data_IF_246357545038
#
_entry.id   IF_246357545038
#
_cell.length_a   1.000
_cell.length_b   1.000
_cell.length_c   1.000
_cell.angle_alpha   90.00
_cell.angle_beta   90.00
_cell.angle_gamma   90.00
#
_symmetry.space_group_name_H-M   'P 1'
#
loop_
_entity.id
_entity.type
_entity.pdbx_description
1 polymer ?
#
# COMPACT_ATOMS: atom_id res chain seq x y z
N UNK A 1 -51.44 19.22 38.07
CA UNK A 1 -49.73 19.89 37.23
C UNK A 1 -49.22 18.51 36.60
N UNK A 2 -49.12 17.62 35.53
CA UNK A 2 -48.80 17.12 35.46
C UNK A 2 -48.17 17.11 33.72
N UNK A 3 -46.23 17.17 33.73
CA UNK A 3 -46.05 17.89 32.07
C UNK A 3 -45.82 16.28 31.30
N UNK A 4 -46.29 16.17 30.11
CA UNK A 4 -45.95 15.12 29.57
C UNK A 4 -44.91 15.04 28.60
N UNK A 5 -44.04 14.00 29.06
CA UNK A 5 -42.53 13.68 28.40
C UNK A 5 -43.03 13.69 26.80
N UNK A 6 -42.74 14.67 26.38
CA UNK A 6 -42.51 14.97 24.51
C UNK A 6 -41.08 14.04 24.08
N UNK A 7 -41.11 12.58 23.85
CA UNK A 7 -40.18 11.96 23.41
C UNK A 7 -39.76 11.83 21.89
N UNK A 8 -39.09 13.28 21.92
CA UNK A 8 -38.76 13.43 20.53
C UNK A 8 -38.28 12.33 19.53
N UNK A 9 -38.85 11.49 18.76
CA UNK A 9 -38.03 10.40 18.28
C UNK A 9 -37.90 11.44 16.86
N UNK A 10 -36.22 11.29 16.95
CA UNK A 10 -36.11 12.07 15.73
C UNK A 10 -36.11 10.88 14.92
N UNK A 11 -36.48 10.76 13.81
CA UNK A 11 -36.65 10.08 12.40
C UNK A 11 -35.20 10.63 11.23
N UNK A 12 -33.79 9.83 12.10
CA UNK A 12 -33.01 10.46 10.94
C UNK A 12 -33.30 10.11 9.46
N UNK A 13 -33.82 10.96 8.53
CA UNK A 13 -33.75 10.49 7.48
C UNK A 13 -32.30 10.03 7.11
N UNK A 14 -32.49 8.62 6.72
CA UNK A 14 -31.34 7.90 5.92
C UNK A 14 -31.00 8.47 4.61
N UNK A 15 -29.95 8.95 4.17
CA UNK A 15 -29.64 9.67 3.07
C UNK A 15 -30.06 8.47 1.54
N UNK A 16 -30.38 8.85 0.71
CA UNK A 16 -30.75 8.27 -0.33
C UNK A 16 -29.78 7.34 -0.69
N UNK A 17 -28.50 7.43 -0.81
CA UNK A 17 -27.04 7.19 -1.35
C UNK A 17 -26.64 5.66 -0.30
N UNK A 18 -27.01 5.93 1.08
CA UNK A 18 -27.40 4.65 2.33
C UNK A 18 -28.48 3.73 1.65
N UNK A 19 -29.86 4.06 1.63
CA UNK A 19 -30.54 3.31 1.39
C UNK A 19 -29.77 2.51 0.02
N UNK A 20 -29.49 2.93 -1.09
CA UNK A 20 -28.64 2.33 -2.08
C UNK A 20 -27.86 1.17 -1.86
N UNK A 21 -27.19 2.20 -0.94
CA UNK A 21 -25.61 0.47 0.04
C UNK A 21 -26.46 -0.70 0.43
N UNK A 22 -27.88 -0.03 1.32
CA UNK A 22 -28.22 -1.19 2.09
C UNK A 22 -28.81 -2.05 1.23
N UNK A 23 -29.71 -1.01 0.09
CA UNK A 23 -30.48 -2.65 -1.10
C UNK A 23 -29.64 -3.31 -2.05
N UNK A 24 -28.56 -2.78 -2.42
CA UNK A 24 -27.11 -3.58 -3.14
C UNK A 24 -26.76 -4.21 -2.08
N UNK A 25 -26.14 -4.43 -0.95
CA UNK A 25 -25.79 -5.36 0.05
C UNK A 25 -26.43 -6.46 0.23
N UNK A 26 -27.70 -5.77 -0.10
CA UNK A 26 -28.86 -6.92 0.19
C UNK A 26 -29.03 -8.09 -0.92
N UNK A 27 -29.00 -7.49 -1.92
CA UNK A 27 -29.12 -7.83 -3.22
C UNK A 27 -28.34 -8.62 -3.51
N UNK A 28 -27.05 -8.37 -3.10
CA UNK A 28 -25.44 -8.86 -3.77
C UNK A 28 -25.42 -10.18 -2.60
N UNK A 29 -26.02 -10.74 -1.74
CA UNK A 29 -26.80 -11.55 -0.99
C UNK A 29 -26.63 -13.05 -1.95
N UNK A 30 -28.43 -12.51 -2.87
CA UNK A 30 -29.09 -13.41 -3.15
C UNK A 30 -28.11 -13.53 -4.73
N UNK A 31 -27.35 -12.45 -5.49
CA UNK A 31 -26.51 -12.47 -6.38
C UNK A 31 -25.25 -11.94 -6.84
N UNK A 32 -24.64 -12.76 -6.34
CA UNK A 32 -22.85 -12.33 -6.48
C UNK A 32 -22.63 -11.10 -7.74
N UNK A 33 -22.75 -11.15 -8.94
CA UNK A 33 -22.91 -10.91 -10.34
C UNK A 33 -23.60 -9.27 -10.35
N UNK A 34 -23.72 -8.83 -9.26
CA UNK A 34 -24.87 -7.66 -9.30
C UNK A 34 -23.57 -6.48 -9.01
N UNK A 35 -23.45 -5.53 -10.33
CA UNK A 35 -22.51 -4.68 -10.23
C UNK A 35 -22.76 -3.14 -8.88
N UNK A 36 -22.05 -2.94 -8.45
CA UNK A 36 -22.00 -1.25 -7.50
C UNK A 36 -22.81 -0.46 -8.53
N UNK A 37 -23.93 -0.01 -7.74
CA UNK A 37 -24.56 1.04 -7.76
C UNK A 37 -23.30 2.52 -8.25
N UNK A 38 -23.37 3.07 -9.36
CA UNK A 38 -22.28 4.41 -9.52
C UNK A 38 -22.26 5.48 -8.63
N UNK A 39 -23.41 5.96 -8.25
CA UNK A 39 -24.51 6.61 -7.07
C UNK A 39 -23.28 6.42 -5.99
N UNK A 40 -22.90 5.21 -5.61
CA UNK A 40 -22.67 5.28 -4.55
C UNK A 40 -20.93 6.00 -4.35
N UNK A 41 -19.98 6.28 -5.41
CA UNK A 41 -18.62 7.15 -5.77
C UNK A 41 -19.14 8.50 -6.15
N UNK A 42 -20.23 8.97 -6.64
CA UNK A 42 -20.52 10.45 -6.82
C UNK A 42 -21.03 11.26 -6.21
N UNK A 43 -21.41 11.11 -4.58
CA UNK A 43 -21.78 11.69 -3.94
C UNK A 43 -20.50 12.05 -2.67
N UNK A 44 -19.81 12.87 -3.19
CA UNK A 44 -18.28 13.45 -1.92
C UNK A 44 -18.79 13.89 -0.92
N UNK A 45 -20.20 13.75 -0.70
CA UNK A 45 -21.24 14.41 0.83
C UNK A 45 -21.90 13.55 1.49
N UNK A 46 -22.05 12.40 0.76
CA UNK A 46 -22.18 11.01 1.45
C UNK A 46 -21.82 10.18 1.75
N UNK A 47 -20.18 10.23 1.62
CA UNK A 47 -18.97 9.23 1.91
C UNK A 47 -19.18 9.17 3.29
N UNK A 48 -19.19 10.04 4.42
CA UNK A 48 -19.44 9.98 5.95
C UNK A 48 -20.28 8.69 6.02
N UNK A 49 -21.24 9.11 5.74
CA UNK A 49 -22.63 8.46 5.85
C UNK A 49 -22.66 6.89 5.34
N UNK A 50 -21.75 6.82 3.99
CA UNK A 50 -21.67 5.62 3.55
C UNK A 50 -20.34 4.53 4.46
N UNK A 51 -19.28 5.39 4.67
CA UNK A 51 -18.43 4.62 5.90
C UNK A 51 -19.19 4.12 7.08
N UNK A 52 -20.17 4.66 7.66
CA UNK A 52 -20.55 4.59 9.13
C UNK A 52 -21.32 3.03 8.58
N UNK A 53 -22.53 3.67 7.40
CA UNK A 53 -23.44 2.74 7.27
C UNK A 53 -22.85 0.94 6.73
N UNK A 54 -21.71 1.06 6.38
CA UNK A 54 -20.47 -0.19 5.66
C UNK A 54 -20.27 -0.82 7.31
N UNK A 55 -19.79 -0.62 8.15
CA UNK A 55 -19.28 -0.55 9.42
C UNK A 55 -20.55 -1.76 9.83
N UNK A 56 -21.66 -1.56 9.75
CA UNK A 56 -23.36 -2.85 10.00
C UNK A 56 -22.32 -4.11 9.21
N UNK A 57 -21.81 -4.12 8.27
CA UNK A 57 -21.70 -5.27 7.51
C UNK A 57 -20.36 -6.15 7.45
N UNK A 58 -19.20 -5.54 8.64
CA UNK A 58 -18.36 -6.10 8.90
C UNK A 58 -18.09 -7.29 9.85
N UNK A 59 -19.07 -7.61 10.53
CA UNK A 59 -19.76 -8.36 10.81
C UNK A 59 -20.76 -9.54 10.62
N UNK A 60 -20.66 -9.54 9.26
CA UNK A 60 -21.56 -10.90 8.38
C UNK A 60 -21.14 -11.64 8.71
N UNK A 61 -21.93 -12.62 8.46
CA UNK A 61 -21.65 -14.36 8.52
C UNK A 61 -21.27 -14.45 7.66
N UNK A 62 -21.31 -14.07 6.11
CA UNK A 62 -20.69 -14.45 4.95
C UNK A 62 -19.20 -13.71 5.07
N UNK A 63 -18.52 -14.34 4.04
CA UNK A 63 -17.63 -13.89 4.24
C UNK A 63 -17.28 -12.74 3.09
N UNK A 64 -17.77 -13.16 1.35
CA UNK A 64 -17.42 -12.49 0.36
C UNK A 64 -18.48 -11.26 0.77
N UNK A 65 -19.80 -11.18 2.00
CA UNK A 65 -20.08 -9.70 2.24
C UNK A 65 -19.37 -8.90 2.56
N UNK A 66 -18.63 -9.44 3.81
CA UNK A 66 -16.98 -8.76 4.34
C UNK A 66 -15.99 -8.17 3.28
N UNK A 67 -15.74 -9.25 2.69
CA UNK A 67 -14.97 -8.92 1.30
C UNK A 67 -15.44 -7.93 0.81
N UNK A 68 -16.95 -7.90 -0.07
CA UNK A 68 -17.71 -6.69 -0.63
C UNK A 68 -17.49 -5.48 0.25
N UNK A 69 -17.64 -5.21 1.28
CA UNK A 69 -17.52 -4.01 2.27
C UNK A 69 -16.11 -3.07 2.44
N UNK A 70 -15.25 -4.47 2.51
CA UNK A 70 -13.51 -4.30 2.93
C UNK A 70 -13.57 -3.54 1.47
N UNK A 71 -13.90 -3.89 0.26
CA UNK A 71 -13.29 -3.51 -0.69
C UNK A 71 -14.61 -1.99 -1.34
N UNK A 72 -15.78 -1.75 -1.17
CA UNK A 72 -15.72 -0.91 -1.01
C UNK A 72 -15.75 0.41 0.17
N UNK A 73 -15.08 0.57 1.13
CA UNK A 73 -14.40 1.13 2.27
C UNK A 73 -13.33 1.67 1.03
N UNK A 74 -12.26 0.33 1.38
CA UNK A 74 -11.28 0.66 0.78
C UNK A 74 -11.57 1.72 -1.03
N UNK A 75 -12.21 1.51 -1.53
CA UNK A 75 -12.56 2.10 -2.54
C UNK A 75 -13.03 3.64 -2.45
N UNK A 76 -14.44 3.76 -1.59
CA UNK A 76 -14.15 5.22 -1.39
C UNK A 76 -13.03 6.11 -0.50
N UNK A 77 -12.29 5.38 0.22
CA UNK A 77 -11.39 5.95 1.43
C UNK A 77 -10.38 6.44 -0.08
N UNK A 78 -9.82 5.77 -0.87
CA UNK A 78 -8.54 5.76 -1.71
C UNK A 78 -8.80 7.25 -3.01
N UNK A 79 -10.06 7.31 -3.09
CA UNK A 79 -10.55 8.61 -3.77
C UNK A 79 -11.07 9.43 -2.90
N UNK A 80 -10.78 9.90 -1.55
CA UNK A 80 -11.73 10.72 -0.66
C UNK A 80 -10.59 11.88 -0.69
N UNK A 81 -10.67 12.79 -1.03
CA UNK A 81 -9.55 14.03 -0.29
C UNK A 81 -9.89 14.53 1.05
N UNK A 82 -10.76 14.05 1.65
CA UNK A 82 -11.63 14.37 3.01
C UNK A 82 -10.66 12.91 4.08
N UNK A 83 -9.84 13.51 5.27
CA UNK A 83 -9.38 12.80 5.70
C UNK A 83 -10.07 11.98 6.87
N UNK A 84 -11.23 12.45 7.38
CA UNK A 84 -11.88 11.64 8.27
C UNK A 84 -12.37 10.50 7.69
N UNK A 85 -12.63 10.48 6.15
CA UNK A 85 -13.16 9.44 5.38
C UNK A 85 -12.25 8.66 5.33
N UNK A 86 -10.78 8.48 4.65
CA UNK A 86 -9.84 7.93 4.78
C UNK A 86 -9.20 7.34 6.14
N UNK A 87 -9.93 7.97 7.31
CA UNK A 87 -9.18 7.38 8.91
C UNK A 87 -10.65 6.35 9.07
N UNK A 88 -11.47 6.64 8.36
CA UNK A 88 -12.78 5.29 8.84
C UNK A 88 -12.50 4.20 7.93
N UNK A 89 -11.55 4.16 6.67
CA UNK A 89 -11.57 3.52 5.64
C UNK A 89 -10.69 2.57 6.20
N UNK A 90 -9.59 2.98 6.95
CA UNK A 90 -8.50 2.94 7.13
C UNK A 90 -8.54 1.97 8.92
N UNK A 91 -9.68 2.25 9.38
CA UNK A 91 -10.19 2.28 10.51
C UNK A 91 -10.94 0.32 10.30
N UNK A 92 -12.15 0.43 9.46
CA UNK A 92 -12.57 -0.78 9.10
C UNK A 92 -11.67 -1.66 8.85
N UNK A 93 -10.34 -1.14 7.28
CA UNK A 93 -9.81 -2.42 6.57
C UNK A 93 -8.89 -2.76 7.97
N UNK A 94 -8.31 -2.03 8.85
CA UNK A 94 -7.52 -2.44 10.17
C UNK A 94 -8.32 -3.69 11.07
N UNK A 95 -9.54 -3.52 11.15
CA UNK A 95 -10.70 -4.46 11.85
C UNK A 95 -10.75 -5.71 10.75
N UNK A 96 -10.41 -6.06 9.78
CA UNK A 96 -10.37 -6.81 8.78
C UNK A 96 -8.52 -8.06 8.79
N UNK A 97 -7.95 -7.31 9.51
CA UNK A 97 -7.12 -7.98 9.76
C UNK A 97 -6.94 -8.97 10.72
N UNK A 98 -7.72 -9.02 11.97
CA UNK A 98 -8.61 -9.60 12.42
C UNK A 98 -9.60 -11.28 12.00
N UNK A 99 -9.87 -10.85 11.00
CA UNK A 99 -11.38 -11.50 10.23
C UNK A 99 -10.83 -13.37 9.98
N UNK A 100 -11.97 -13.48 10.55
CA UNK A 100 -11.92 -15.49 10.10
C UNK A 100 -11.48 -16.15 9.06
N UNK A 101 -11.74 -15.04 8.00
CA UNK A 101 -11.44 -15.82 6.32
C UNK A 101 -10.23 -15.52 6.06
N UNK A 102 -9.23 -16.01 5.95
CA UNK A 102 -7.75 -15.67 5.44
C UNK A 102 -7.49 -14.78 4.22
N UNK A 103 -8.55 -15.01 3.32
CA UNK A 103 -8.71 -14.26 1.66
C UNK A 103 -8.84 -13.00 2.43
N UNK A 104 -9.29 -12.49 3.14
CA UNK A 104 -9.93 -11.51 3.71
C UNK A 104 -8.81 -10.72 4.53
N UNK A 105 -7.92 -11.82 5.39
CA UNK A 105 -6.88 -10.46 5.34
C UNK A 105 -5.91 -10.26 4.61
N UNK A 106 -5.87 -11.22 3.76
CA UNK A 106 -4.88 -10.78 2.77
C UNK A 106 -5.17 -9.62 1.87
N UNK A 107 -5.79 -9.65 1.91
CA UNK A 107 -6.92 -8.42 1.19
C UNK A 107 -6.78 -6.80 1.61
N UNK A 108 -6.89 -6.98 2.82
CA UNK A 108 -6.84 -5.59 3.29
C UNK A 108 -5.47 -5.29 4.14
N UNK A 109 -4.63 -6.23 3.93
CA UNK A 109 -3.16 -6.09 4.78
C UNK A 109 -2.81 -5.23 3.22
N UNK A 110 -3.17 -6.04 2.03
CA UNK A 110 -2.35 -4.82 1.20
C UNK A 110 -2.91 -3.48 0.94
N UNK A 111 -4.10 -3.36 0.80
CA UNK A 111 -4.76 -2.14 0.59
C UNK A 111 -4.80 -1.23 1.71
N UNK A 112 -4.45 -1.32 2.98
CA UNK A 112 -3.56 -1.00 3.70
C UNK A 112 -2.58 -0.21 2.80
N UNK A 113 -1.92 -0.96 2.65
CA UNK A 113 -0.48 -0.35 1.64
C UNK A 113 -0.36 0.88 0.86
N UNK A 114 -1.94 1.24 0.80
CA UNK A 114 -2.16 2.59 -0.84
C UNK A 114 -2.38 3.95 0.86
N UNK A 115 -2.47 3.57 1.94
CA UNK A 115 -2.70 4.71 3.11
C UNK A 115 -1.06 5.68 3.21
N UNK A 116 -1.75 6.88 3.60
CA UNK A 116 -0.36 7.49 3.63
C UNK A 116 -0.78 7.13 5.63
N UNK A 117 0.79 7.38 6.18
CA UNK A 117 1.27 7.51 7.61
C UNK A 117 0.08 8.27 8.40
N UNK A 118 -0.52 9.25 7.77
CA UNK A 118 -1.39 9.83 8.99
C UNK A 118 -2.80 9.70 8.57
N UNK A 119 -3.11 8.57 7.69
CA UNK A 119 -4.30 8.52 8.08
C UNK A 119 -4.92 7.11 9.25
N UNK A 120 -3.82 6.71 9.98
CA UNK A 120 -3.80 5.57 10.50
C UNK A 120 -4.14 5.96 12.44
N UNK A 121 -5.09 6.05 13.05
CA UNK A 121 -4.88 5.95 14.73
C UNK A 121 -3.78 5.59 15.32
N UNK A 122 -3.50 6.10 16.52
CA UNK A 122 -2.94 5.07 17.02
C UNK A 122 -2.98 3.77 17.98
N UNK A 123 -4.43 3.63 17.43
CA UNK A 123 -5.46 2.35 17.39
C UNK A 123 -5.19 1.53 16.80
N UNK A 124 -5.09 1.71 15.43
CA UNK A 124 -4.53 0.85 13.97
C UNK A 124 -3.30 0.79 13.91
N UNK A 125 -2.26 1.81 14.26
CA UNK A 125 -0.75 1.53 14.61
C UNK A 125 -0.54 0.21 15.81
N UNK A 126 -1.30 -0.14 16.49
CA UNK A 126 -0.95 -0.78 17.96
C UNK A 126 -1.52 -1.87 17.41
N UNK A 127 -2.78 -2.34 17.21
CA UNK A 127 -3.18 -3.42 16.20
C UNK A 127 -2.36 -3.96 15.58
N UNK A 128 -1.62 -3.38 14.82
CA UNK A 128 -0.66 -3.64 13.46
C UNK A 128 0.40 -3.93 14.18
N UNK A 129 1.06 -3.54 15.07
CA UNK A 129 2.05 -3.71 16.28
C UNK A 129 1.68 -5.29 16.69
N UNK A 130 0.95 -5.60 17.49
CA UNK A 130 0.48 -6.60 17.74
C UNK A 130 0.66 -7.96 17.20
N UNK A 131 0.15 -7.67 15.76
CA UNK A 131 0.41 -8.67 14.48
C UNK A 131 2.00 -9.11 14.17
N UNK A 132 2.57 -8.11 14.73
CA UNK A 132 4.02 -8.54 14.05
C UNK A 132 4.59 -9.79 15.07
N UNK A 133 4.26 -11.31 14.46
CA UNK A 133 5.09 -11.99 14.86
C UNK A 133 4.52 -13.69 13.74
N UNK A 134 5.36 -14.80 14.09
CA UNK A 134 5.61 -15.26 12.93
C UNK A 134 4.33 -16.50 12.67
N UNK A 135 3.36 -16.39 13.47
CA UNK A 135 2.14 -16.96 13.00
C UNK A 135 1.24 -16.19 12.37
N UNK A 136 1.37 -14.82 12.14
CA UNK A 136 0.68 -13.73 11.63
C UNK A 136 0.05 -14.24 10.22
N UNK A 137 -1.29 -14.70 9.99
CA UNK A 137 -1.48 -14.49 8.06
C UNK A 137 -0.82 -13.87 7.30
N UNK A 138 -0.52 -13.34 6.22
CA UNK A 138 0.12 -12.47 5.51
C UNK A 138 1.13 -12.09 6.17
N UNK A 139 2.16 -12.51 6.58
CA UNK A 139 3.00 -11.60 7.27
C UNK A 139 4.15 -10.29 7.01
N UNK A 140 4.68 -10.74 6.04
CA UNK A 140 5.01 -10.28 4.56
C UNK A 140 4.46 -8.59 4.66
N UNK A 141 2.85 -8.38 4.87
CA UNK A 141 1.80 -6.97 4.91
C UNK A 141 2.20 -6.46 5.79
N UNK A 142 2.11 -7.49 6.82
CA UNK A 142 2.30 -6.74 8.11
C UNK A 142 3.33 -6.37 8.89
N UNK A 143 4.41 -7.34 8.39
CA UNK A 143 5.79 -5.92 8.25
C UNK A 143 6.26 -5.26 7.54
N UNK A 144 6.13 -4.89 6.41
CA UNK A 144 5.74 -3.66 5.52
C UNK A 144 4.88 -2.39 6.16
N UNK A 145 3.80 -2.83 7.25
CA UNK A 145 3.24 -1.65 7.37
C UNK A 145 3.67 -1.30 8.42
N UNK A 146 4.56 -2.33 9.30
CA UNK A 146 5.13 -1.86 10.71
C UNK A 146 6.10 -1.24 10.20
N UNK A 147 7.04 -1.32 9.41
CA UNK A 147 8.13 0.12 8.71
C UNK A 147 7.65 0.82 8.09
N UNK A 148 6.38 1.20 7.57
CA UNK A 148 5.65 1.98 6.70
C UNK A 148 5.53 3.02 7.70
N UNK A 149 4.76 2.52 8.75
CA UNK A 149 4.56 3.31 10.02
C UNK A 149 5.32 3.83 11.08
N UNK A 150 6.34 2.77 10.94
CA UNK A 150 7.50 3.30 11.79
C UNK A 150 6.86 2.92 13.38
N UNK A 151 6.69 1.63 13.58
CA UNK A 151 6.30 1.27 15.19
C UNK A 151 7.15 0.83 15.51
N UNK A 152 7.02 1.17 16.69
CA UNK A 152 7.45 0.43 17.68
C UNK A 152 7.82 -0.76 18.12
N UNK A 153 8.60 -1.77 16.98
CA UNK A 153 8.33 -3.22 16.95
C UNK A 153 9.82 -3.71 16.61
N UNK A 154 11.37 -2.62 17.02
CA UNK A 154 12.37 -2.84 16.38
C UNK A 154 13.16 -4.59 17.17
N UNK A 155 12.61 -4.91 18.65
CA UNK A 155 13.01 -5.97 18.86
C UNK A 155 12.53 -7.44 18.07
N UNK A 156 11.20 -7.06 18.04
CA UNK A 156 10.43 -8.12 17.32
C UNK A 156 10.54 -8.67 15.90
N UNK A 157 10.57 -7.38 15.69
CA UNK A 157 11.86 -7.45 13.95
C UNK A 157 12.95 -8.15 13.70
N UNK A 158 13.87 -7.87 14.56
CA UNK A 158 14.84 -8.33 14.64
C UNK A 158 15.50 -10.19 15.48
N UNK A 159 14.13 -10.28 15.95
CA UNK A 159 13.95 -11.74 16.60
C UNK A 159 13.38 -12.58 15.08
N UNK A 160 12.34 -11.79 14.33
CA UNK A 160 11.94 -12.61 13.62
C UNK A 160 13.24 -12.70 12.52
N UNK A 161 14.43 -11.68 11.87
CA UNK A 161 15.04 -11.91 11.08
C UNK A 161 16.15 -12.85 11.98
N UNK A 162 16.33 -13.34 12.73
CA UNK A 162 17.33 -14.11 13.25
C UNK A 162 16.76 -15.38 13.76
N UNK A 163 15.05 -15.53 13.35
CA UNK A 163 14.64 -17.33 13.68
C UNK A 163 14.58 -17.88 12.36
N UNK A 164 15.39 -18.92 12.94
CA UNK A 164 16.22 -19.93 12.18
C UNK A 164 14.51 -20.78 11.42
N UNK A 165 13.51 -20.40 12.17
CA UNK A 165 12.28 -21.31 11.18
C UNK A 165 11.25 -20.44 10.38
N UNK A 166 11.54 -19.31 10.34
CA UNK A 166 10.78 -18.75 9.57
C UNK A 166 11.22 -18.02 8.05
N UNK A 167 10.59 -18.82 6.90
CA UNK A 167 11.14 -18.87 5.47
C UNK A 167 12.10 -17.23 5.38
N UNK A 168 12.97 -17.57 4.45
CA UNK A 168 13.73 -16.44 4.11
C UNK A 168 13.36 -14.81 3.66
N UNK A 169 11.98 -15.62 3.14
CA UNK A 169 11.41 -14.60 2.60
C UNK A 169 10.94 -13.69 3.28
N UNK A 170 10.43 -14.21 4.25
CA UNK A 170 9.55 -13.06 5.51
C UNK A 170 10.77 -12.79 6.51
N UNK A 171 11.77 -13.64 6.52
CA UNK A 171 13.36 -12.22 7.47
C UNK A 171 13.84 -11.53 6.42
N UNK A 172 13.86 -11.54 5.47
CA UNK A 172 14.30 -10.58 4.68
C UNK A 172 13.23 -9.49 3.96
N UNK A 173 11.70 -9.26 4.38
CA UNK A 173 10.64 -8.75 4.91
C UNK A 173 10.48 -7.93 6.36
N UNK A 174 11.23 -8.71 6.99
CA UNK A 174 11.44 -8.09 8.42
C UNK A 174 12.37 -7.14 8.28
N UNK A 175 13.31 -7.31 7.81
CA UNK A 175 15.00 -6.29 7.56
C UNK A 175 14.80 -5.79 7.25
N UNK A 176 13.86 -5.66 5.60
CA UNK A 176 13.64 -4.37 4.97
C UNK A 176 12.77 -3.53 5.98
N UNK A 177 11.93 -3.74 6.47
CA UNK A 177 11.22 -3.08 7.56
C UNK A 177 11.76 -2.32 8.32
N UNK A 178 12.70 -3.05 9.17
CA UNK A 178 13.88 -2.42 9.30
C UNK A 178 14.16 -1.30 9.28
N UNK A 179 15.54 -1.55 8.01
CA UNK A 179 16.15 -0.80 7.24
C UNK A 179 14.72 0.75 6.77
N UNK A 180 13.52 0.27 6.55
CA UNK A 180 12.93 1.61 6.55
C UNK A 180 13.03 2.31 7.41
N UNK A 181 12.69 1.51 8.84
CA UNK A 181 13.20 2.64 10.18
C UNK A 181 14.27 3.14 10.30
N UNK A 182 15.55 3.43 9.44
CA UNK A 182 16.81 3.65 9.43
C UNK A 182 17.76 2.54 10.33
N UNK A 183 17.12 1.19 10.71
CA UNK A 183 18.34 0.53 11.25
C UNK A 183 19.23 0.68 9.92
N UNK A 184 20.34 1.02 10.82
CA UNK A 184 21.82 1.38 10.11
C UNK A 184 22.50 -0.55 9.80
N UNK A 185 22.07 -1.25 10.84
CA UNK A 185 22.52 -2.47 10.65
C UNK A 185 22.01 -3.05 9.33
N UNK A 186 20.58 -3.11 9.21
CA UNK A 186 19.50 -3.91 8.17
C UNK A 186 20.18 -2.93 6.87
N UNK A 187 19.93 -2.05 6.99
CA UNK A 187 20.51 -1.00 5.71
C UNK A 187 22.09 -1.54 5.10
N UNK A 188 23.16 -1.76 6.20
CA UNK A 188 24.41 -2.58 5.64
C UNK A 188 24.13 -3.77 5.31
N UNK A 189 23.26 -4.25 5.80
CA UNK A 189 22.86 -6.22 5.71
C UNK A 189 23.01 -6.38 3.72
N UNK A 190 21.60 -5.36 3.27
CA UNK A 190 21.01 -5.40 2.28
C UNK A 190 22.02 -4.75 1.49
N UNK A 191 22.48 -4.07 1.44
CA UNK A 191 23.65 -3.30 0.38
C UNK A 191 24.66 -3.92 0.15
N UNK A 192 25.38 -4.45 1.64
CA UNK A 192 26.30 -6.06 0.93
C UNK A 192 25.94 -6.53 0.07
N UNK A 193 24.49 -7.52 0.35
CA UNK A 193 24.28 -8.41 -0.04
C UNK A 193 23.65 -7.97 -1.98
N UNK A 194 23.21 -6.56 -2.23
CA UNK A 194 23.07 -5.83 -3.35
C UNK A 194 24.42 -5.93 -4.58
N UNK A 195 25.49 -6.00 -3.59
CA UNK A 195 27.07 -5.91 -4.54
C UNK A 195 27.27 -7.27 -4.86
N UNK A 196 26.40 -8.58 -4.66
CA UNK A 196 26.58 -9.76 -5.39
C UNK A 196 25.84 -10.15 -6.24
N UNK A 197 24.43 -9.27 -6.31
CA UNK A 197 23.81 -9.71 -6.76
C UNK A 197 23.41 -9.38 -8.28
N UNK A 198 22.67 -10.24 -9.40
CA UNK A 198 22.71 -10.41 -10.43
C UNK A 198 21.91 -9.20 -10.79
N UNK A 199 22.03 -8.33 -12.09
CA UNK A 199 20.98 -7.60 -12.46
C UNK A 199 20.60 -7.97 -13.72
N UNK A 200 19.09 -8.08 -13.62
CA UNK A 200 18.23 -8.98 -14.80
C UNK A 200 16.37 -8.34 -14.61
N UNK A 201 15.64 -9.23 -15.24
CA UNK A 201 14.12 -9.16 -15.02
C UNK A 201 13.59 -9.30 -13.37
N UNK A 202 14.37 -10.44 -13.64
CA UNK A 202 14.34 -10.68 -12.01
C UNK A 202 14.92 -10.20 -10.60
N UNK A 203 15.73 -9.32 -10.93
CA UNK A 203 15.97 -8.59 -9.84
C UNK A 203 14.89 -7.17 -9.94
N UNK A 204 14.85 -6.88 -10.92
CA UNK A 204 13.77 -5.77 -11.38
C UNK A 204 12.33 -5.62 -10.89
N UNK A 205 11.74 -6.94 -11.31
CA UNK A 205 10.39 -7.27 -10.96
C UNK A 205 10.01 -7.49 -9.63
N UNK A 206 11.04 -8.74 -9.01
CA UNK A 206 10.73 -9.03 -7.31
C UNK A 206 11.49 -8.25 -6.68
N UNK A 207 12.82 -7.45 -7.09
CA UNK A 207 13.70 -6.94 -6.04
C UNK A 207 13.63 -5.49 -5.60
N UNK A 208 13.39 -4.53 -7.14
CA UNK A 208 13.51 -3.49 -6.82
C UNK A 208 12.43 -2.66 -6.21
N UNK A 209 11.00 -2.98 -6.25
CA UNK A 209 9.82 -2.77 -5.57
C UNK A 209 9.94 -2.93 -4.29
N UNK A 210 10.49 -3.46 -3.32
CA UNK A 210 11.26 -3.90 -2.12
C UNK A 210 12.52 -3.20 -1.71
N UNK A 211 13.36 -2.51 -2.49
CA UNK A 211 14.00 -2.07 -2.15
C UNK A 211 13.51 -0.12 -2.28
N UNK A 212 13.12 -0.08 -3.06
CA UNK A 212 12.27 1.39 -3.45
C UNK A 212 11.89 1.52 -1.79
N UNK A 213 10.57 0.36 -1.36
CA UNK A 213 10.10 0.68 -0.27
C UNK A 213 11.02 1.06 1.40
N UNK A 214 12.28 0.77 1.07
CA UNK A 214 13.17 0.97 2.53
C UNK A 214 13.30 2.68 2.07
N UNK A 215 13.19 2.97 1.18
CA UNK A 215 13.52 4.91 1.37
C UNK A 215 14.99 5.17 1.90
N UNK A 216 15.65 4.19 1.95
CA UNK A 216 16.80 4.85 2.28
C UNK A 216 18.29 4.81 1.40
N UNK A 217 18.85 6.12 1.57
CA UNK A 217 19.76 6.71 0.94
C UNK A 217 20.82 5.83 -0.06
N UNK A 218 21.61 4.73 0.96
CA UNK A 218 22.69 3.57 0.42
C UNK A 218 22.04 2.93 -0.10
N UNK A 219 20.70 2.25 -0.26
CA UNK A 219 19.86 1.39 -1.04
C UNK A 219 19.66 1.94 -2.58
N UNK A 220 18.87 3.03 -2.53
CA UNK A 220 18.03 3.84 -3.58
C UNK A 220 19.43 4.53 -4.57
N UNK A 221 20.55 4.76 -3.90
CA UNK A 221 21.96 5.22 -5.04
C UNK A 221 22.28 4.06 -5.37
N UNK A 222 22.44 2.45 -4.85
CA UNK A 222 22.42 1.60 -5.88
C UNK A 222 21.55 1.20 -6.92
N UNK A 223 19.82 1.84 -6.72
CA UNK A 223 19.10 1.51 -7.63
C UNK A 223 19.65 2.85 -8.54
N UNK A 224 20.17 3.53 -8.35
CA UNK A 224 20.68 5.07 -9.16
C UNK A 224 21.93 4.39 -10.13
N UNK A 225 22.72 3.29 -9.67
CA UNK A 225 24.07 3.08 -10.48
C UNK A 225 23.28 1.79 -11.41
N UNK A 226 21.85 1.30 -11.33
CA UNK A 226 21.87 0.61 -12.16
C UNK A 226 20.82 1.66 -12.94
N UNK A 227 20.58 2.28 -12.76
CA UNK A 227 20.01 3.68 -14.18
C UNK A 227 21.36 3.69 -14.89
N UNK A 228 22.01 4.48 -14.22
CA UNK A 228 23.61 4.52 -14.96
C UNK A 228 24.28 3.71 -15.96
N UNK A 229 23.78 2.36 -15.42
CA UNK A 229 24.45 1.22 -16.20
C UNK A 229 24.11 1.05 -17.61
N UNK A 230 25.22 1.22 -18.92
CA UNK A 230 24.99 0.53 -19.99
C UNK A 230 24.72 -1.46 -20.50
N UNK A 231 24.67 -1.72 -18.99
CA UNK A 231 24.44 -3.47 -19.23
C UNK A 231 23.05 -3.59 -19.90
N UNK A 232 22.89 -4.25 -20.91
CA UNK A 232 21.32 -4.93 -21.46
C UNK A 232 21.12 -6.43 -20.83
N UNK A 233 20.67 -6.13 -19.59
CA UNK A 233 20.20 -7.69 -18.79
C UNK A 233 19.26 -7.65 -19.07
N UNK A 234 17.99 -6.67 -19.06
CA UNK A 234 16.81 -7.41 -19.27
C UNK A 234 16.22 -6.89 -20.44
N UNK A 235 14.81 -7.18 -20.57
CA UNK A 235 14.28 -7.91 -21.58
C UNK A 235 13.12 -7.00 -21.85
N UNK A 236 12.82 -6.69 -23.18
CA UNK A 236 11.67 -5.76 -23.45
C UNK A 236 10.20 -6.65 -22.92
N UNK A 237 8.84 -5.59 -22.79
CA UNK A 237 7.75 -6.59 -22.35
C UNK A 237 7.22 -6.26 -23.93
N UNK A 238 7.78 -5.87 -24.97
CA UNK A 238 6.91 -6.66 -26.47
C UNK A 238 6.82 -7.70 -26.41
N UNK A 239 5.77 -8.61 -26.71
CA UNK A 239 6.05 -9.87 -27.21
C UNK A 239 6.16 -10.49 -28.76
N UNK A 240 6.59 -9.41 -29.03
CA UNK A 240 7.42 -9.37 -30.60
C UNK A 240 8.70 -8.86 -30.57
N UNK A 241 9.46 -8.75 -29.11
CA UNK A 241 10.59 -8.48 -29.72
C UNK A 241 11.49 -9.07 -28.15
N UNK A 242 12.51 -9.85 -28.64
CA UNK A 242 13.06 -10.59 -27.59
C UNK A 242 14.36 -10.03 -26.95
N UNK A 243 14.26 -8.94 -27.80
CA UNK A 243 15.57 -8.29 -27.63
C UNK A 243 16.17 -7.68 -26.28
N UNK A 244 17.16 -7.51 -25.68
CA UNK A 244 17.97 -7.14 -24.27
C UNK A 244 17.76 -5.20 -24.46
N UNK A 245 17.37 -5.15 -23.54
CA UNK A 245 17.11 -3.58 -22.78
C UNK A 245 18.00 -2.91 -21.38
N UNK A 246 17.99 -1.78 -21.38
CA UNK A 246 18.82 -1.73 -20.09
C UNK A 246 17.61 -1.88 -19.11
N UNK A 247 17.73 -2.42 -17.70
CA UNK A 247 17.53 -2.71 -16.65
C UNK A 247 16.81 -1.22 -16.34
N UNK A 248 17.98 -0.05 -16.42
CA UNK A 248 17.69 1.19 -15.77
C UNK A 248 16.06 1.84 -16.49
N UNK A 249 15.42 1.63 -17.66
CA UNK A 249 14.53 1.61 -18.20
C UNK A 249 13.59 1.47 -16.65
N UNK A 250 13.19 0.47 -16.42
CA UNK A 250 12.50 -0.16 -15.30
C UNK A 250 12.62 0.31 -13.90
N UNK A 251 14.01 0.61 -13.37
CA UNK A 251 14.01 1.29 -12.29
C UNK A 251 13.69 2.29 -12.00
N UNK A 252 13.68 3.22 -13.41
CA UNK A 252 13.55 4.72 -13.22
C UNK A 252 11.83 4.67 -12.83
N UNK A 253 10.89 3.76 -13.66
CA UNK A 253 9.66 3.83 -13.31
C UNK A 253 9.34 3.80 -11.31
N UNK A 254 10.07 2.75 -11.07
CA UNK A 254 9.87 2.87 -9.67
C UNK A 254 10.41 3.57 -8.52
N UNK A 255 11.21 4.72 -8.90
CA UNK A 255 12.33 5.61 -8.25
C UNK A 255 11.26 6.72 -8.79
N UNK A 256 10.54 7.50 -9.55
CA UNK A 256 9.81 8.33 -9.92
C UNK A 256 8.85 8.62 -9.28
N UNK A 257 7.81 8.08 -8.11
CA UNK A 257 7.10 8.21 -7.22
C UNK A 257 7.78 8.47 -5.52
N UNK A 258 9.35 8.09 -5.68
CA UNK A 258 9.72 7.98 -4.51
C UNK A 258 11.01 9.63 -4.24
N UNK A 259 11.17 9.58 -5.50
CA UNK A 259 12.31 10.95 -5.26
C UNK A 259 11.71 12.08 -5.43
N UNK A 260 12.02 13.37 -4.46
CA UNK A 260 11.29 14.95 -4.64
C UNK A 260 12.01 15.32 -5.54
N UNK A 261 10.90 16.03 -6.93
CA UNK A 261 11.14 17.01 -8.11
C UNK A 261 12.35 15.95 -9.33
N UNK A 262 12.04 14.72 -9.08
CA UNK A 262 12.25 14.16 -9.91
C UNK A 262 11.69 14.09 -11.84
N UNK A 263 12.76 14.18 -12.34
CA UNK A 263 12.30 14.96 -14.13
C UNK A 263 11.19 14.11 -14.41
N UNK A 264 10.90 13.20 -14.64
CA UNK A 264 9.50 12.12 -14.81
C UNK A 264 8.13 12.73 -14.45
N UNK A 265 7.71 13.27 -15.35
CA UNK A 265 5.62 13.53 -14.28
C UNK A 265 5.33 12.63 -14.22
N UNK A 266 4.47 12.04 -13.43
CA UNK A 266 3.39 11.39 -13.39
C UNK A 266 2.21 11.74 -14.16
N UNK A 267 1.20 11.18 -14.13
CA UNK A 267 0.16 10.85 -14.87
C UNK A 267 -1.31 11.16 -13.28
N UNK A 268 -2.44 11.33 -13.54
CA UNK A 268 -3.88 10.94 -13.03
C UNK A 268 -3.84 10.02 -12.43
N UNK A 269 -3.22 9.09 -12.46
CA UNK A 269 -3.31 7.35 -12.14
C UNK A 269 -1.66 7.49 -11.07
N UNK A 270 -1.19 8.22 -10.39
CA UNK A 270 0.27 8.01 -10.58
C UNK A 270 1.06 6.98 -11.06
N UNK A 271 1.02 7.25 -12.29
CA UNK A 271 1.96 6.27 -13.05
C UNK A 271 3.06 7.27 -13.87
N UNK A 272 4.53 6.92 -14.20
CA UNK A 272 5.02 7.88 -15.05
C UNK A 272 4.49 8.19 -16.08
N UNK A 273 4.44 9.29 -16.96
CA UNK A 273 3.90 9.51 -18.23
C UNK A 273 5.11 9.69 -19.02
N UNK A 274 5.31 8.49 -19.79
CA UNK A 274 6.78 8.28 -20.72
C UNK A 274 6.31 7.89 -21.88
N UNK A 275 6.44 8.74 -22.99
CA UNK A 275 6.89 8.68 -24.17
C UNK A 275 7.16 7.63 -25.12
N UNK A 276 9.10 8.55 -24.60
CA UNK A 276 9.87 8.53 -25.67
C UNK A 276 10.81 7.66 -24.19
N UNK A 277 11.29 6.39 -23.99
CA UNK A 277 11.96 5.16 -22.91
C UNK A 277 13.40 6.06 -23.52
N UNK A 278 13.88 6.24 -24.34
CA UNK A 278 15.54 6.45 -24.27
C UNK A 278 15.80 7.77 -24.25
N UNK A 279 14.42 8.74 -24.46
CA UNK A 279 14.94 10.30 -24.08
C UNK A 279 14.88 10.30 -22.53
N UNK A 280 14.03 10.07 -22.22
CA UNK A 280 13.33 9.74 -20.79
C UNK A 280 14.77 9.22 -19.75
N UNK A 281 15.42 7.90 -20.74
CA UNK A 281 16.27 7.50 -19.27
C UNK A 281 17.57 8.47 -19.94
N UNK A 282 18.35 9.14 -20.85
CA UNK A 282 18.83 9.86 -20.58
C UNK A 282 18.94 11.47 -19.83
N UNK A 283 17.33 11.79 -20.01
CA UNK A 283 17.15 13.07 -18.86
C UNK A 283 17.23 12.52 -17.39
N UNK A 284 16.64 11.25 -16.86
CA UNK A 284 17.30 10.98 -16.09
C UNK A 284 18.64 11.22 -15.01
N UNK A 285 19.50 10.28 -16.09
CA UNK A 285 20.70 9.90 -15.62
C UNK A 285 21.60 11.68 -15.73
N UNK A 286 20.96 12.60 -16.53
CA UNK A 286 21.77 14.08 -16.13
C UNK A 286 21.72 14.44 -15.20
N UNK A 287 19.96 14.12 -14.84
CA UNK A 287 19.50 14.81 -13.49
C UNK A 287 19.88 14.41 -12.30
N UNK A 288 20.49 13.23 -12.77
CA UNK A 288 21.21 12.54 -11.39
C UNK A 288 22.50 12.86 -11.03
N UNK A 289 23.38 12.82 -12.13
CA UNK A 289 24.27 13.59 -11.93
C UNK A 289 24.65 14.97 -11.88
N UNK A 290 23.89 15.51 -11.83
CA UNK A 290 23.32 17.28 -11.71
C UNK A 290 23.18 17.95 -10.29
N UNK A 291 22.05 16.40 -9.60
CA UNK A 291 21.33 16.23 -8.25
C UNK A 291 22.08 15.15 -7.55
N UNK A 292 23.23 14.88 -6.78
CA UNK A 292 23.86 14.17 -5.83
C UNK A 292 23.25 13.66 -4.82
N UNK A 293 22.99 14.80 -4.07
CA UNK A 293 22.12 15.16 -3.08
C UNK A 293 20.98 15.10 -3.29
N UNK A 294 20.16 14.60 -4.24
CA UNK A 294 18.48 13.95 -4.28
C UNK A 294 17.73 14.16 -3.29
N UNK A 295 16.74 14.22 -3.04
CA UNK A 295 15.54 14.26 -1.90
C UNK A 295 14.84 13.10 -2.03
N UNK A 296 15.18 11.88 -1.14
CA UNK A 296 13.58 11.29 -0.84
C UNK A 296 12.35 11.29 -0.26
N UNK A 297 11.27 11.06 -1.06
CA UNK A 297 9.87 11.36 -1.12
C UNK A 297 9.69 10.82 0.65
N UNK A 298 9.45 11.28 2.10
CA UNK A 298 8.78 10.60 3.18
C UNK A 298 7.94 10.72 3.62
N UNK A 299 7.00 9.81 3.57
CA UNK A 299 5.54 9.86 4.02
C UNK A 299 4.75 8.63 3.36
N UNK A 300 4.80 8.24 2.13
CA UNK A 300 4.00 7.36 1.45
C UNK A 300 4.34 6.08 0.87
N UNK A 301 3.73 5.18 0.19
CA UNK A 301 4.21 3.84 0.11
C UNK A 301 4.74 4.13 -1.43
#
# INVERSE_FOLDING_TARGET
>A
MTLPLTILILILQTSPVVKQLHEYINKYREDRYIPVPQEIFEDDKSQMDLMEALSEYIADTIPDIRLKVYNLADRIGEHSDDQQVRNLAVNLLTGGLRDADVGIVGVVSSKLLTYKKSDFSAQNSNLIASLVTSSTPYLGNILKLAGHLELEVTEQLRILVSDGQLSNQYRFQAELALARRGDEQSINHITNRLNSIEINDRFVYSMVPQLVYTRQKPIIDFLVEVIQSDELNCYSANPNSDGKILCGYRVMEYLTPVIVDFPIPLDEFGEPDIKDYRAALEEVREWFDMHPDYEIRVGDI
#
